data_IF_618763927931
#
_entry.id   IF_618763927931
#
_cell.length_a   1.000
_cell.length_b   1.000
_cell.length_c   1.000
_cell.angle_alpha   90.00
_cell.angle_beta   90.00
_cell.angle_gamma   90.00
#
_symmetry.space_group_name_H-M   'P 1'
#
loop_
_entity.id
_entity.type
_entity.pdbx_description
1 polymer ?
#
# COMPACT_ATOMS: atom_id res chain seq x y z
N UNK A 1 11.00 11.66 -14.47
CA UNK A 1 9.54 10.49 -14.00
C UNK A 1 8.72 11.16 -12.69
N UNK A 2 7.82 11.47 -12.64
CA UNK A 2 6.83 11.89 -11.66
C UNK A 2 6.65 10.22 -10.89
N UNK A 3 7.53 9.71 -9.70
CA UNK A 3 6.96 8.99 -8.38
C UNK A 3 6.00 9.49 -7.80
N UNK A 4 4.47 9.04 -7.75
CA UNK A 4 3.50 9.56 -7.27
C UNK A 4 3.35 8.78 -5.74
N UNK A 5 3.16 9.76 -4.63
CA UNK A 5 3.28 9.43 -3.48
C UNK A 5 1.57 10.08 -2.50
N UNK A 6 1.19 9.39 -1.81
CA UNK A 6 -0.43 9.86 -1.29
C UNK A 6 0.45 11.06 -0.06
N UNK A 7 -0.69 11.77 -0.17
CA UNK A 7 -0.02 13.50 1.08
C UNK A 7 -1.39 13.79 1.56
N UNK A 8 -2.23 12.14 2.37
CA UNK A 8 -3.11 12.43 3.41
C UNK A 8 -3.17 11.42 4.15
N UNK A 9 -4.06 11.27 5.47
CA UNK A 9 -3.75 10.03 6.35
C UNK A 9 -4.41 8.97 5.53
N UNK A 10 -3.54 7.83 5.54
CA UNK A 10 -3.47 6.70 5.13
C UNK A 10 -2.18 6.39 3.91
N UNK A 11 -1.60 7.72 3.61
CA UNK A 11 -0.41 7.76 2.68
C UNK A 11 -0.93 7.41 1.38
N UNK A 12 -0.18 6.61 0.73
CA UNK A 12 -0.49 5.97 -0.81
C UNK A 12 -1.63 5.28 -0.80
N UNK A 13 -2.06 4.55 0.36
CA UNK A 13 -3.01 3.60 0.19
C UNK A 13 -4.30 4.44 -0.19
N UNK A 14 -4.34 5.50 -0.20
CA UNK A 14 -5.41 6.69 -1.02
C UNK A 14 -5.99 6.72 -2.44
N UNK A 15 -4.40 6.03 -3.10
CA UNK A 15 -4.20 6.86 -4.76
C UNK A 15 -3.40 5.80 -5.20
N UNK A 16 -3.36 4.18 -4.84
CA UNK A 16 -2.24 3.22 -5.32
C UNK A 16 -3.69 2.33 -6.16
N UNK A 17 -3.22 1.35 -6.70
CA UNK A 17 -4.07 0.72 -7.82
C UNK A 17 -5.32 -0.35 -6.58
N UNK A 18 -5.09 -0.68 -5.35
CA UNK A 18 -5.98 -1.37 -4.50
C UNK A 18 -5.19 -3.05 -4.43
N UNK A 19 -4.45 -3.36 -5.13
CA UNK A 19 -3.95 -4.69 -5.66
C UNK A 19 -3.43 -5.29 -4.33
N UNK A 20 -4.25 -6.31 -3.91
CA UNK A 20 -4.07 -6.84 -2.59
C UNK A 20 -3.23 -8.32 -3.22
N UNK A 21 -1.76 -8.50 -2.99
CA UNK A 21 -0.82 -9.39 -3.09
C UNK A 21 -0.26 -9.75 -1.80
N UNK A 22 0.18 -10.59 -1.42
CA UNK A 22 1.44 -10.91 -0.04
C UNK A 22 2.48 -11.12 -0.99
N UNK A 23 3.94 -10.97 -0.11
CA UNK A 23 5.19 -11.15 -1.27
C UNK A 23 5.59 -13.03 -1.36
N UNK A 24 6.56 -12.91 -1.75
CA UNK A 24 6.52 -14.54 -1.86
C UNK A 24 7.30 -15.04 -0.51
N UNK A 25 7.00 -16.10 -0.06
CA UNK A 25 7.55 -16.84 1.19
C UNK A 25 8.87 -16.85 1.53
N UNK A 26 9.68 -17.11 0.36
CA UNK A 26 11.14 -17.06 0.03
C UNK A 26 11.38 -15.71 0.39
N UNK A 27 10.93 -14.51 -0.20
CA UNK A 27 11.47 -13.44 0.07
C UNK A 27 11.85 -12.88 1.55
N UNK A 28 10.49 -13.67 2.46
CA UNK A 28 10.61 -13.11 3.83
C UNK A 28 11.49 -14.22 5.04
N UNK A 29 11.65 -15.29 3.94
CA UNK A 29 12.76 -16.48 4.59
C UNK A 29 14.24 -15.94 4.56
N UNK A 30 14.64 -15.43 3.46
CA UNK A 30 15.59 -15.00 2.90
C UNK A 30 15.76 -13.62 3.88
N UNK A 31 14.95 -12.83 4.41
CA UNK A 31 15.30 -11.92 5.12
C UNK A 31 15.59 -11.88 6.97
N UNK A 32 15.14 -13.14 6.94
CA UNK A 32 15.21 -13.77 8.43
C UNK A 32 16.66 -14.30 8.20
N UNK A 33 16.93 -15.11 7.13
CA UNK A 33 18.07 -15.85 6.90
C UNK A 33 19.22 -14.61 7.21
N UNK A 34 19.23 -13.53 6.22
CA UNK A 34 20.07 -12.25 6.36
C UNK A 34 20.16 -11.74 7.42
N UNK A 35 19.92 -12.28 8.45
CA UNK A 35 19.50 -11.69 10.33
C UNK A 35 18.77 -10.87 10.83
N UNK A 36 17.30 -11.48 10.18
CA UNK A 36 16.24 -10.40 10.86
C UNK A 36 15.31 -11.54 11.46
N UNK A 37 15.86 -11.82 12.61
CA UNK A 37 14.68 -12.91 13.85
C UNK A 37 13.41 -12.24 13.76
N UNK A 38 12.29 -13.50 13.21
CA UNK A 38 10.89 -12.82 13.08
C UNK A 38 10.19 -12.32 11.88
N UNK A 39 11.18 -12.26 10.88
CA UNK A 39 10.56 -12.04 9.76
C UNK A 39 10.84 -13.18 8.41
N UNK A 40 10.56 -14.32 8.71
CA UNK A 40 10.26 -15.39 8.21
C UNK A 40 8.91 -15.11 7.37
N UNK A 41 8.36 -16.23 6.66
CA UNK A 41 6.92 -16.19 6.20
C UNK A 41 6.09 -16.53 7.20
N UNK A 42 6.25 -17.67 7.97
CA UNK A 42 5.62 -17.98 9.28
C UNK A 42 5.62 -17.32 10.35
N UNK A 43 6.02 -16.05 10.42
CA UNK A 43 5.97 -15.17 11.14
C UNK A 43 5.30 -13.99 10.96
N UNK A 44 5.56 -13.61 9.78
CA UNK A 44 4.81 -12.27 9.32
C UNK A 44 3.23 -13.03 9.04
N UNK A 45 2.94 -14.23 8.75
CA UNK A 45 1.48 -14.75 7.97
C UNK A 45 0.31 -14.47 9.39
N UNK A 46 1.07 -14.91 10.17
CA UNK A 46 0.59 -14.55 11.64
C UNK A 46 0.03 -12.67 11.64
N UNK A 47 0.70 -11.85 10.91
CA UNK A 47 0.03 -10.69 10.80
C UNK A 47 -0.61 -9.87 9.67
N UNK A 48 -0.47 -10.80 8.46
CA UNK A 48 -1.18 -10.82 7.43
C UNK A 48 -2.97 -11.21 7.94
N UNK A 49 -2.85 -12.16 8.32
CA UNK A 49 -4.07 -12.75 8.76
C UNK A 49 -4.62 -12.20 9.85
N UNK A 50 -4.10 -11.28 11.41
CA UNK A 50 -4.53 -10.68 11.92
C UNK A 50 -5.15 -9.74 11.54
N UNK A 51 -4.81 -8.81 10.14
CA UNK A 51 -5.38 -7.72 9.45
C UNK A 51 -5.89 -7.58 8.92
N UNK A 52 -6.12 -8.76 8.27
CA UNK A 52 -7.17 -8.82 7.53
C UNK A 52 -8.65 -9.26 7.47
N UNK A 53 -9.55 -8.83 6.91
CA UNK A 53 -11.34 -9.80 7.05
C UNK A 53 -11.51 -10.10 5.51
N UNK A 54 -11.11 -11.25 5.15
CA UNK A 54 -11.15 -11.78 4.26
C UNK A 54 -12.99 -12.23 3.42
N UNK A 55 -12.83 -11.67 2.49
CA UNK A 55 -14.63 -11.36 1.79
C UNK A 55 -14.00 -12.35 0.58
N UNK A 56 -13.28 -13.52 0.62
CA UNK A 56 -13.24 -13.96 -0.63
C UNK A 56 -14.01 -15.20 -1.38
N UNK A 57 -14.24 -15.32 -2.55
CA UNK A 57 -14.94 -16.83 -2.94
C UNK A 57 -14.22 -18.06 -3.00
N UNK A 58 -12.77 -17.42 -3.20
CA UNK A 58 -11.86 -18.54 -3.28
C UNK A 58 -10.18 -18.71 -2.08
N UNK A 59 -10.95 -18.84 -1.51
CA UNK A 59 -9.48 -18.12 -0.61
C UNK A 59 -9.19 -19.72 0.44
N UNK A 60 -8.04 -19.55 0.39
CA UNK A 60 -7.12 -20.86 1.26
C UNK A 60 -7.04 -20.96 2.73
N UNK A 61 -8.28 -21.89 3.31
CA UNK A 61 -8.49 -21.18 4.53
C UNK A 61 -7.40 -21.20 5.51
N UNK A 62 -5.86 -22.32 5.50
CA UNK A 62 -5.14 -21.90 6.02
C UNK A 62 -4.22 -20.46 6.03
N UNK A 63 -4.52 -19.65 4.96
CA UNK A 63 -3.75 -18.28 4.68
C UNK A 63 -4.76 -17.02 5.01
N UNK A 64 -6.17 -17.20 4.86
CA UNK A 64 -6.87 -16.43 5.05
C UNK A 64 -7.69 -16.10 6.68
N UNK A 65 -7.88 -14.96 6.95
CA UNK A 65 -8.65 -14.96 8.29
C UNK A 65 -9.94 -13.62 7.87
N UNK A 66 -10.89 -13.57 8.51
CA UNK A 66 -11.85 -12.60 8.45
C UNK A 66 -11.91 -12.33 10.36
N UNK A 67 -12.39 -10.87 10.04
CA UNK A 67 -13.10 -10.02 11.26
C UNK A 67 -11.55 -9.17 11.46
N UNK A 68 -10.10 -8.65 10.67
CA UNK A 68 -9.25 -7.81 10.93
C UNK A 68 -10.15 -6.78 10.23
N UNK A 69 -9.09 -5.67 10.50
CA UNK A 69 -9.47 -4.31 9.88
C UNK A 69 -9.46 -3.43 8.73
N UNK A 70 -8.72 -4.80 7.99
CA UNK A 70 -8.45 -4.46 6.15
C UNK A 70 -9.31 -5.61 5.51
N UNK A 71 -10.60 -4.90 4.95
CA UNK A 71 -11.05 -5.69 4.01
C UNK A 71 -10.61 -6.08 2.53
N UNK A 72 -10.24 -7.46 2.81
CA UNK A 72 -9.55 -7.84 1.05
C UNK A 72 -11.21 -8.72 0.57
N UNK A 73 -11.30 -8.37 -0.39
CA UNK A 73 -12.34 -8.61 -1.42
C UNK A 73 -12.18 -9.14 -3.00
N UNK A 74 -12.88 -9.84 -3.21
CA UNK A 74 -12.69 -10.05 -4.57
C UNK A 74 -13.68 -8.84 -5.28
N UNK A 75 -13.49 -8.60 -6.92
CA UNK A 75 -13.84 -7.58 -7.34
C UNK A 75 -15.18 -7.92 -7.59
N UNK A 76 -16.08 -7.00 -7.72
CA UNK A 76 -17.88 -7.30 -7.81
C UNK A 76 -18.06 -7.34 -9.42
N UNK A 77 -16.97 -6.24 -10.02
CA UNK A 77 -17.72 -6.51 -11.62
C UNK A 77 -15.97 -6.86 -12.55
N UNK A 78 -16.17 -8.11 -13.41
CA UNK A 78 -15.74 -8.34 -14.16
C UNK A 78 -15.28 -8.09 -15.90
N UNK A 79 -14.86 -7.73 -16.33
CA UNK A 79 -14.71 -7.20 -17.70
C UNK A 79 -15.09 -8.66 -18.56
N UNK A 80 -15.20 -8.69 -19.89
CA UNK A 80 -15.18 -10.09 -20.72
C UNK A 80 -13.65 -10.35 -20.65
N UNK A 81 -13.27 -9.01 -20.88
CA UNK A 81 -11.40 -9.29 -20.72
C UNK A 81 -10.42 -9.78 -19.89
N UNK A 82 -11.10 -9.87 -18.65
CA UNK A 82 -10.73 -10.52 -17.31
C UNK A 82 -10.98 -11.69 -17.88
N UNK A 83 -12.21 -12.47 -17.91
CA UNK A 83 -12.56 -13.84 -17.87
C UNK A 83 -11.88 -14.36 -19.02
N UNK A 84 -11.19 -13.79 -19.88
CA UNK A 84 -10.82 -14.04 -21.49
C UNK A 84 -9.55 -15.08 -21.29
N UNK A 85 -8.37 -13.68 -20.47
CA UNK A 85 -7.17 -13.85 -19.95
C UNK A 85 -7.09 -15.12 -19.08
N UNK A 86 -7.80 -15.17 -17.65
CA UNK A 86 -8.12 -16.01 -16.99
C UNK A 86 -8.20 -17.82 -17.65
N UNK A 87 -9.19 -17.86 -19.05
CA UNK A 87 -9.40 -18.58 -19.31
C UNK A 87 -8.53 -19.18 -20.24
N UNK A 88 -7.72 -18.41 -21.23
CA UNK A 88 -6.63 -18.83 -22.02
C UNK A 88 -5.20 -19.17 -21.60
N UNK A 89 -5.01 -18.27 -19.88
CA UNK A 89 -3.50 -18.64 -18.77
C UNK A 89 -4.32 -20.23 -18.73
N UNK A 90 -5.24 -20.81 -18.13
CA UNK A 90 -5.53 -21.97 -17.27
C UNK A 90 -5.63 -23.23 -19.29
N UNK A 91 -6.11 -22.22 -20.13
CA UNK A 91 -5.89 -23.28 -21.60
C UNK A 91 -4.15 -23.34 -22.25
N UNK A 92 -3.24 -22.59 -21.59
CA UNK A 92 -1.98 -22.35 -21.82
C UNK A 92 -1.09 -23.07 -20.72
N UNK A 93 -1.96 -23.79 -19.84
CA UNK A 93 -1.34 -24.98 -18.44
C UNK A 93 -1.33 -24.22 -16.99
N UNK A 94 -1.86 -22.69 -17.15
CA UNK A 94 -1.46 -21.76 -15.56
C UNK A 94 -2.94 -22.48 -14.68
N UNK A 95 -2.83 -23.31 -13.43
CA UNK A 95 -4.21 -23.65 -12.35
C UNK A 95 -3.98 -22.09 -11.99
N UNK A 96 -6.19 -22.53 -12.22
CA UNK A 96 -6.47 -21.22 -11.35
C UNK A 96 -6.32 -21.79 -10.11
N UNK A 97 -5.71 -20.81 -9.02
CA UNK A 97 -5.70 -20.61 -7.78
C UNK A 97 -5.89 -19.18 -6.79
N UNK A 98 -5.65 -19.33 -5.18
CA UNK A 98 -5.51 -18.39 -4.88
C UNK A 98 -3.99 -18.16 -4.67
N UNK A 99 -3.34 -17.00 -5.19
CA UNK A 99 -2.38 -16.32 -5.40
C UNK A 99 -1.45 -16.12 -4.14
N UNK A 100 -2.54 -15.67 -3.14
CA UNK A 100 -2.34 -15.55 -1.65
C UNK A 100 -2.52 -17.19 -0.55
N UNK A 101 -2.55 -17.67 -1.17
CA UNK A 101 -2.46 -18.98 -0.31
C UNK A 101 -1.25 -19.98 -0.81
N UNK A 102 -1.14 -21.20 -0.64
CA UNK A 102 -0.32 -22.04 -0.52
C UNK A 102 0.88 -22.34 -1.58
N UNK A 103 0.13 -21.73 -2.92
CA UNK A 103 0.71 -21.89 -4.48
C UNK A 103 0.64 -20.31 -4.80
N UNK A 104 1.65 -19.88 -5.12
CA UNK A 104 1.82 -18.96 -5.99
C UNK A 104 1.60 -18.75 -7.89
N UNK A 105 2.26 -19.80 -8.18
CA UNK A 105 2.86 -19.84 -9.86
C UNK A 105 1.50 -20.06 -10.03
N UNK A 106 0.18 -19.57 -11.15
CA UNK A 106 -1.09 -19.73 -11.38
C UNK A 106 -1.32 -18.50 -11.81
N UNK A 107 -2.64 -18.64 -12.03
CA UNK A 107 -3.67 -17.95 -12.91
C UNK A 107 -5.10 -17.28 -11.78
N UNK A 108 -5.36 -16.31 -11.21
CA UNK A 108 -6.21 -15.84 -10.59
C UNK A 108 -7.11 -14.30 -11.28
N UNK A 109 -8.05 -14.27 -10.55
CA UNK A 109 -8.64 -12.64 -10.29
C UNK A 109 -8.53 -12.05 -9.51
N UNK A 110 -8.32 -10.47 -9.18
CA UNK A 110 -7.38 -9.97 -8.30
C UNK A 110 -7.81 -9.73 -7.16
N UNK A 111 -7.36 -9.75 -6.25
CA UNK A 111 -7.79 -9.07 -4.71
C UNK A 111 -7.68 -7.86 -4.73
N UNK A 112 -8.36 -7.18 -4.51
CA UNK A 112 -8.49 -6.12 -3.31
C UNK A 112 -8.85 -5.76 -2.23
N UNK A 113 -8.35 -4.39 -1.89
CA UNK A 113 -8.39 -3.42 -0.43
C UNK A 113 -10.49 -2.70 -0.57
N UNK A 114 -10.54 -3.53 -0.95
CA UNK A 114 -12.17 -2.79 -1.11
C UNK A 114 -12.96 -3.47 -0.31
N UNK A 115 -14.24 -2.77 -0.02
CA UNK A 115 -15.58 -3.13 0.66
C UNK A 115 -16.94 -2.85 -0.57
N UNK A 116 -17.41 -3.54 -0.84
CA UNK A 116 -18.44 -3.70 -1.50
C UNK A 116 -18.06 -2.06 -2.94
N UNK A 117 -17.16 -2.68 -3.41
CA UNK A 117 -16.66 -1.79 -4.69
C UNK A 117 -15.83 -0.76 -4.36
N UNK A 118 -16.00 -0.13 -2.98
CA UNK A 118 -15.35 1.11 -2.81
C UNK A 118 -13.83 0.47 -1.25
N UNK A 119 -12.71 1.85 -2.21
CA UNK A 119 -11.40 2.08 -1.27
C UNK A 119 -12.19 1.56 -0.36
N UNK A 120 -10.76 0.87 0.45
CA UNK A 120 -10.59 1.13 1.63
C UNK A 120 -9.18 1.28 2.09
N UNK A 121 -8.79 2.41 2.62
CA UNK A 121 -7.29 2.94 2.94
C UNK A 121 -6.74 2.50 3.99
N UNK A 122 -5.38 2.79 4.39
CA UNK A 122 -4.83 2.36 6.09
C UNK A 122 -5.60 3.00 6.96
N UNK A 123 -5.72 4.34 6.58
CA UNK A 123 -6.76 5.66 7.61
C UNK A 123 -7.88 4.78 7.56
N UNK A 124 -8.72 4.79 6.99
CA UNK A 124 -9.93 4.09 6.76
C UNK A 124 -10.40 2.66 7.68
N UNK A 125 -9.33 1.34 7.64
CA UNK A 125 -9.34 0.59 8.17
C UNK A 125 -8.86 0.53 9.64
N UNK A 126 -7.28 1.21 9.84
CA UNK A 126 -7.05 1.07 10.88
C UNK A 126 -7.21 2.20 11.88
N UNK A 127 -7.03 3.67 11.59
CA UNK A 127 -7.05 4.81 11.78
C UNK A 127 -8.63 5.43 12.84
N UNK A 128 -9.17 5.34 11.86
CA UNK A 128 -10.50 6.04 11.47
C UNK A 128 -11.92 5.15 12.68
N UNK A 129 -11.32 4.15 12.65
CA UNK A 129 -12.48 3.62 13.66
C UNK A 129 -11.64 3.82 15.46
N UNK A 130 -10.84 4.10 15.64
CA UNK A 130 -10.00 4.05 16.90
C UNK A 130 -9.68 5.71 16.98
N UNK A 131 -10.35 6.69 16.34
CA UNK A 131 -10.21 8.08 15.96
C UNK A 131 -10.05 9.25 17.42
N UNK A 132 -11.45 8.57 18.06
CA UNK A 132 -11.69 9.07 19.28
C UNK A 132 -10.84 8.19 20.56
N UNK A 133 -10.34 7.76 20.51
CA UNK A 133 -9.69 7.13 21.79
C UNK A 133 -8.74 8.27 22.18
N UNK A 134 -8.89 8.46 23.96
CA UNK A 134 -8.61 9.81 24.51
C UNK A 134 -6.33 9.58 24.48
N UNK A 135 -5.94 8.73 24.37
CA UNK A 135 -4.77 8.33 24.10
C UNK A 135 -3.86 8.48 23.23
N UNK A 136 -5.30 8.78 21.78
CA UNK A 136 -4.65 9.13 20.47
C UNK A 136 -4.81 10.25 19.95
N UNK A 137 -3.67 11.10 19.75
CA UNK A 137 -3.31 12.49 19.05
C UNK A 137 -3.29 12.64 17.75
N UNK A 138 -3.57 13.07 16.92
CA UNK A 138 -3.55 12.91 15.24
C UNK A 138 -3.56 14.42 14.71
N UNK A 139 -2.05 14.84 14.17
CA UNK A 139 -2.43 16.25 14.43
C UNK A 139 -1.51 16.14 12.17
N UNK A 140 -2.68 16.65 11.84
CA UNK A 140 -2.60 17.08 10.24
C UNK A 140 -1.89 18.34 9.94
N UNK A 141 -1.62 18.41 8.78
CA UNK A 141 -1.00 19.38 8.31
C UNK A 141 0.13 19.90 8.91
N UNK A 142 1.00 18.86 9.59
CA UNK A 142 2.21 18.82 10.16
C UNK A 142 2.91 18.55 9.49
N UNK A 143 4.26 18.79 9.21
CA UNK A 143 5.53 18.50 8.44
C UNK A 143 6.71 17.84 9.28
N UNK A 144 6.74 16.64 9.66
CA UNK A 144 8.47 16.69 10.24
C UNK A 144 9.38 16.96 9.67
N UNK A 145 10.57 17.53 10.41
CA UNK A 145 11.75 17.86 9.32
C UNK A 145 12.98 18.08 10.06
N UNK A 146 12.62 17.27 11.61
CA UNK A 146 14.18 16.72 12.09
C UNK A 146 13.20 15.82 13.52
N UNK A 147 14.56 14.81 13.63
CA UNK A 147 14.47 14.22 14.90
C UNK A 147 15.34 14.66 15.77
N UNK A 148 14.78 14.56 17.29
CA UNK A 148 15.51 15.70 18.43
C UNK A 148 15.72 14.34 18.85
N UNK A 149 17.42 14.47 18.66
CA UNK A 149 17.96 13.21 19.72
C UNK A 149 19.24 14.09 19.90
N UNK A 150 19.37 13.29 21.52
CA UNK A 150 20.95 13.68 22.24
C UNK A 150 22.25 12.94 21.65
N UNK A 151 23.02 14.20 21.49
CA UNK A 151 24.26 13.71 20.86
C UNK A 151 25.35 12.62 21.92
N UNK A 152 24.75 12.80 22.95
CA UNK A 152 25.93 12.00 24.18
C UNK A 152 24.74 10.78 24.17
N UNK A 153 23.63 10.39 24.06
CA UNK A 153 23.10 8.76 24.46
C UNK A 153 22.52 8.75 22.89
N UNK A 154 22.93 9.37 22.10
CA UNK A 154 21.77 9.26 20.83
C UNK A 154 20.80 8.66 20.76
N UNK A 155 19.55 8.84 22.00
CA UNK A 155 18.35 8.80 22.01
C UNK A 155 17.74 9.67 21.46
N UNK A 156 16.22 9.10 20.62
CA UNK A 156 15.26 10.39 20.38
C UNK A 156 14.69 10.72 21.41
N UNK A 157 14.61 12.19 21.48
CA UNK A 157 13.40 13.21 22.68
C UNK A 157 12.16 13.63 21.98
N UNK A 158 12.70 13.71 20.79
CA UNK A 158 11.08 14.41 19.93
C UNK A 158 11.20 14.62 18.70
N UNK A 159 10.28 15.32 18.02
CA UNK A 159 10.36 15.26 16.83
C UNK A 159 10.23 17.38 16.63
N UNK A 160 10.85 18.31 15.83
CA UNK A 160 10.33 18.89 15.32
C UNK A 160 9.50 18.87 13.86
N UNK A 161 8.60 19.61 14.05
CA UNK A 161 7.95 19.83 12.79
C UNK A 161 7.33 21.30 12.31
N UNK A 162 6.73 21.33 11.50
CA UNK A 162 5.55 22.55 10.67
C UNK A 162 4.47 22.42 10.76
N UNK A 163 4.06 23.36 10.98
CA UNK A 163 2.81 23.04 11.06
C UNK A 163 1.88 24.81 10.93
N UNK A 164 1.21 25.66 10.47
CA UNK A 164 0.84 26.83 9.93
C UNK A 164 1.84 27.68 10.00
N UNK A 165 2.90 27.34 8.72
CA UNK A 165 3.94 27.83 8.65
C UNK A 165 5.20 28.73 10.35
N UNK A 166 4.64 27.71 11.18
CA UNK A 166 5.23 27.97 12.28
C UNK A 166 6.27 26.28 12.89
N UNK A 167 6.97 26.60 13.63
CA UNK A 167 7.74 25.59 14.08
C UNK A 167 7.33 25.04 15.51
N UNK A 168 6.89 23.90 15.37
CA UNK A 168 6.40 23.24 16.33
C UNK A 168 7.54 21.91 17.06
N UNK A 169 7.46 21.26 18.67
CA UNK A 169 7.54 20.33 18.89
C UNK A 169 7.27 19.34 19.15
N UNK A 170 7.42 17.94 19.67
CA UNK A 170 6.55 17.06 20.28
C UNK A 170 7.78 16.01 21.08
N UNK A 171 7.52 16.01 22.40
CA UNK A 171 8.33 15.62 22.98
C UNK A 171 8.02 13.75 23.27
N UNK A 172 8.83 13.19 23.14
CA UNK A 172 8.37 11.56 23.64
C UNK A 172 9.12 11.15 24.86
N UNK A 173 8.17 10.21 25.40
CA UNK A 173 9.11 9.62 26.26
C UNK A 173 9.53 8.11 26.42
N UNK A 174 9.41 7.28 24.97
CA UNK A 174 9.37 6.32 24.49
C UNK A 174 10.27 6.23 23.24
N UNK A 175 9.79 6.56 22.12
CA UNK A 175 10.18 6.00 21.02
C UNK A 175 9.31 6.88 19.92
N UNK A 176 10.42 7.14 18.54
CA UNK A 176 9.89 7.90 17.52
C UNK A 176 9.86 6.66 16.27
N UNK A 177 8.65 6.10 16.15
CA UNK A 177 8.44 5.41 14.59
C UNK A 177 8.38 6.23 13.76
N UNK A 178 8.99 6.22 12.56
CA UNK A 178 9.07 6.96 11.59
C UNK A 178 8.45 6.23 10.38
N UNK A 179 7.36 6.13 10.41
CA UNK A 179 6.37 5.98 8.63
C UNK A 179 6.08 7.02 8.07
N UNK A 180 7.36 7.62 7.08
CA UNK A 180 7.14 8.41 5.96
C UNK A 180 6.89 7.87 4.52
N UNK A 181 7.68 6.62 5.13
CA UNK A 181 7.46 6.13 3.40
C UNK A 181 9.07 6.15 2.90
N UNK A 182 9.05 5.29 2.06
CA UNK A 182 10.82 5.03 1.53
C UNK A 182 11.30 6.41 0.45
N UNK A 183 10.75 7.28 0.26
CA UNK A 183 11.36 8.29 -0.03
C UNK A 183 11.79 9.68 1.15
N UNK A 184 10.66 9.69 2.00
CA UNK A 184 10.90 10.71 3.19
C UNK A 184 11.23 10.39 4.01
N UNK A 185 11.20 8.71 4.43
CA UNK A 185 12.27 8.68 5.57
C UNK A 185 13.03 8.60 6.11
N UNK A 186 13.89 8.14 4.73
CA UNK A 186 15.71 8.18 4.59
C UNK A 186 15.94 10.17 4.70
N UNK A 187 15.05 10.56 4.03
CA UNK A 187 15.39 12.22 3.66
C UNK A 187 15.16 12.56 5.54
N UNK A 188 14.01 12.21 6.22
CA UNK A 188 14.06 12.71 7.56
C UNK A 188 15.68 12.19 8.52
N UNK A 189 15.73 11.09 8.31
CA UNK A 189 16.86 10.36 9.09
C UNK A 189 18.17 11.28 8.72
N UNK A 190 18.41 11.52 7.73
CA UNK A 190 19.81 12.50 7.22
C UNK A 190 19.31 13.59 7.77
N UNK A 191 18.66 14.37 7.45
CA UNK A 191 18.10 15.60 7.48
C UNK A 191 18.38 16.31 9.49
N UNK A 192 18.55 14.79 10.25
CA UNK A 192 18.35 14.30 11.76
C UNK A 192 20.21 14.26 11.91
N UNK A 193 21.08 14.27 11.11
CA UNK A 193 22.27 13.47 11.50
C UNK A 193 22.29 12.16 11.07
N UNK A 194 21.67 11.27 10.88
CA UNK A 194 21.80 9.97 10.66
C UNK A 194 21.34 9.55 8.74
N UNK A 195 22.65 9.11 8.79
CA UNK A 195 23.23 8.72 7.04
C UNK A 195 24.85 8.57 7.01
N UNK A 196 24.80 8.55 4.98
CA UNK A 196 26.48 8.60 5.14
C UNK A 196 26.91 10.01 5.40
N UNK A 197 28.37 9.85 6.21
CA UNK A 197 29.23 11.23 7.11
C UNK A 197 29.58 12.31 5.87
N UNK A 198 29.84 11.90 4.69
CA UNK A 198 30.09 13.03 3.53
C UNK A 198 28.95 13.32 2.79
N UNK A 199 27.95 12.76 2.91
CA UNK A 199 26.96 13.77 2.07
C UNK A 199 26.31 14.29 2.91
N UNK A 200 25.88 14.26 4.35
CA UNK A 200 25.50 14.95 5.71
C UNK A 200 26.66 16.25 5.64
N UNK A 201 27.77 15.94 5.63
CA UNK A 201 28.94 17.37 5.92
C UNK A 201 29.22 18.04 4.56
N UNK A 202 28.57 17.80 2.98
CA UNK A 202 28.10 18.20 1.83
C UNK A 202 27.37 19.45 2.49
N UNK A 203 26.40 19.06 3.10
CA UNK A 203 25.18 19.85 3.27
C UNK A 203 24.96 20.73 4.43
N UNK A 204 26.05 20.72 5.03
CA UNK A 204 26.08 21.19 6.46
C UNK A 204 25.42 20.82 8.02
N UNK A 205 25.08 19.57 7.79
CA UNK A 205 23.98 18.47 9.07
C UNK A 205 25.24 17.97 9.96
N UNK A 206 25.48 18.26 10.96
CA UNK A 206 25.83 17.25 12.12
C UNK A 206 25.80 15.64 12.00
N UNK A 207 26.73 15.52 12.00
CA UNK A 207 26.54 13.62 11.99
C UNK A 207 26.64 13.39 13.42
N UNK A 208 25.21 12.41 14.11
CA UNK A 208 24.71 11.65 14.62
C UNK A 208 25.66 10.13 14.90
N UNK A 209 25.19 9.89 13.75
CA UNK A 209 25.27 8.76 13.38
C UNK A 209 25.49 7.98 11.90
N UNK A 210 26.50 7.28 11.75
CA UNK A 210 27.23 6.92 10.03
C UNK A 210 26.10 5.78 9.78
N UNK A 211 25.14 5.91 9.05
CA UNK A 211 24.52 4.91 8.31
C UNK A 211 24.56 4.44 6.83
N UNK A 212 24.25 3.65 6.29
CA UNK A 212 23.71 3.55 4.70
C UNK A 212 22.36 4.06 3.88
N UNK A 213 21.99 4.94 4.88
CA UNK A 213 20.66 5.91 4.73
C UNK A 213 20.94 6.16 3.27
N UNK A 214 19.36 5.69 2.69
CA UNK A 214 19.18 5.91 1.36
C UNK A 214 20.11 5.79 0.33
N UNK A 215 21.02 5.00 0.51
CA UNK A 215 21.53 3.95 -0.40
C UNK A 215 21.12 2.88 -1.31
N UNK A 216 20.06 2.28 -1.25
CA UNK A 216 19.50 1.39 -1.69
C UNK A 216 18.21 1.85 -2.31
N UNK A 217 17.41 1.39 -3.11
CA UNK A 217 16.55 1.88 -3.62
C UNK A 217 15.87 0.82 -4.31
N UNK A 218 14.79 -0.16 -4.19
CA UNK A 218 14.23 -0.95 -5.27
C UNK A 218 13.08 -0.60 -5.70
N UNK A 219 12.47 -0.84 -6.70
CA UNK A 219 11.29 -0.67 -7.50
C UNK A 219 11.12 -1.57 -8.64
N UNK A 220 9.39 -2.03 -8.81
CA UNK A 220 9.32 -2.50 -9.81
C UNK A 220 9.45 -1.66 -10.92
N UNK A 221 10.35 -1.88 -11.83
CA UNK A 221 9.70 -0.89 -13.82
C UNK A 221 8.63 -1.61 -13.96
N UNK A 222 7.50 -0.43 -13.90
CA UNK A 222 6.77 -1.19 -15.01
C UNK A 222 6.69 -0.94 -16.41
N UNK A 223 6.59 -2.24 -16.80
CA UNK A 223 6.25 -1.99 -18.39
C UNK A 223 4.58 -2.12 -18.70
N UNK A 224 3.93 -1.36 -19.60
CA UNK A 224 2.91 -0.79 -19.58
C UNK A 224 1.71 -1.95 -20.80
N UNK A 225 2.92 -3.56 -20.92
CA UNK A 225 2.31 -4.10 -21.55
C UNK A 225 2.09 -3.97 -23.19
N UNK A 226 1.57 -5.29 -23.85
CA UNK A 226 1.15 -5.36 -25.33
C UNK A 226 -0.04 -4.54 -25.34
N UNK A 227 0.06 -3.90 -26.31
CA UNK A 227 -1.10 -3.15 -27.08
C UNK A 227 -2.06 -3.91 -27.80
N UNK A 228 -3.21 -4.83 -27.67
CA UNK A 228 -3.48 -5.61 -28.40
C UNK A 228 -4.86 -4.60 -29.65
N UNK A 229 -5.18 -4.30 -30.52
CA UNK A 229 -6.67 -3.80 -31.52
C UNK A 229 -7.78 -4.66 -31.50
N UNK A 230 -8.91 -4.76 -30.87
CA UNK A 230 -9.84 -5.76 -30.62
C UNK A 230 -10.75 -4.98 -32.03
N UNK A 231 -11.54 -6.02 -32.49
CA UNK A 231 -12.75 -5.85 -33.26
C UNK A 231 -13.83 -5.26 -32.62
N UNK A 232 -14.46 -5.48 -31.79
CA UNK A 232 -15.73 -4.96 -30.28
C UNK A 232 -14.80 -4.95 -28.97
N UNK A 233 -15.38 -3.84 -28.56
CA UNK A 233 -15.22 -3.16 -27.33
C UNK A 233 -15.60 -4.27 -26.28
N UNK A 234 -14.68 -4.46 -25.55
CA UNK A 234 -14.84 -5.80 -24.51
C UNK A 234 -14.26 -4.85 -23.39
N UNK A 235 -14.64 -3.63 -22.92
CA UNK A 235 -14.84 -2.83 -21.74
C UNK A 235 -16.19 -2.22 -21.82
N UNK A 236 -16.93 -1.90 -20.64
CA UNK A 236 -17.99 -0.99 -20.32
C UNK A 236 -18.03 -0.10 -21.83
N UNK A 237 -19.21 0.17 -21.74
CA UNK A 237 -19.55 1.57 -23.23
C UNK A 237 -19.48 2.72 -22.01
N UNK A 238 -18.90 3.87 -22.64
CA UNK A 238 -19.20 4.83 -22.00
C UNK A 238 -20.53 5.45 -21.44
N UNK A 239 -21.10 5.03 -22.01
CA UNK A 239 -22.51 5.68 -21.21
C UNK A 239 -23.04 4.98 -19.38
N UNK A 240 -21.83 4.19 -19.27
CA UNK A 240 -21.91 4.26 -17.54
C UNK A 240 -21.54 6.32 -16.98
N UNK A 241 -22.59 6.80 -17.06
CA UNK A 241 -22.66 8.14 -16.54
C UNK A 241 -23.04 8.38 -15.24
N UNK A 242 -21.77 8.48 -14.15
CA UNK A 242 -22.00 9.05 -12.53
C UNK A 242 -22.95 9.51 -12.29
N UNK A 243 -23.29 10.79 -13.38
CA UNK A 243 -24.56 11.27 -13.43
C UNK A 243 -26.31 10.77 -13.20
N UNK A 244 -26.04 9.42 -13.69
CA UNK A 244 -27.53 8.61 -14.08
C UNK A 244 -27.76 8.45 -12.52
N UNK A 245 -29.13 8.26 -12.17
CA UNK A 245 -29.66 7.71 -10.75
C UNK A 245 -29.31 6.17 -10.53
N UNK A 246 -29.41 5.10 -11.65
CA UNK A 246 -29.46 3.96 -11.74
C UNK A 246 -28.08 3.50 -11.28
N UNK A 247 -27.03 4.31 -12.05
CA UNK A 247 -25.60 3.85 -11.74
C UNK A 247 -25.02 4.68 -10.61
N UNK A 248 -25.44 5.30 -10.09
CA UNK A 248 -25.37 5.83 -8.65
C UNK A 248 -25.61 4.84 -7.76
N UNK A 249 -27.05 4.34 -7.82
CA UNK A 249 -27.33 3.61 -7.21
C UNK A 249 -26.42 2.12 -7.04
N UNK A 250 -26.25 1.80 -8.12
CA UNK A 250 -25.12 1.00 -8.50
C UNK A 250 -24.04 0.63 -8.23
N UNK A 251 -23.68 1.79 -7.93
CA UNK A 251 -22.57 2.19 -7.55
C UNK A 251 -22.47 2.55 -5.84
N UNK A 252 -23.57 3.04 -5.18
CA UNK A 252 -24.01 3.10 -4.06
C UNK A 252 -23.71 1.17 -3.46
N UNK A 253 -24.18 0.36 -3.99
CA UNK A 253 -24.95 -1.10 -3.70
C UNK A 253 -23.33 -1.67 -3.97
N UNK A 254 -22.02 -0.89 -4.47
CA UNK A 254 -21.02 -2.16 -4.53
C UNK A 254 -21.11 -2.84 -5.78
N UNK A 255 -22.10 -2.36 -6.93
CA UNK A 255 -21.91 -3.14 -8.56
C UNK A 255 -21.53 -1.95 -10.02
N UNK A 256 -21.60 -2.74 -10.90
CA UNK A 256 -21.05 -2.48 -11.91
C UNK A 256 -19.93 -1.83 -12.00
N UNK A 257 -19.33 -1.38 -13.34
CA UNK A 257 -18.01 -1.02 -13.86
C UNK A 257 -17.24 -0.05 -12.89
N UNK A 258 -17.98 0.91 -12.09
CA UNK A 258 -17.09 1.69 -11.49
C UNK A 258 -16.22 1.17 -9.67
N UNK A 259 -16.83 -0.34 -9.54
CA UNK A 259 -16.30 -1.06 -8.53
C UNK A 259 -14.44 -1.76 -8.74
N UNK A 260 -14.55 -1.55 -10.10
CA UNK A 260 -12.92 -1.88 -10.45
C UNK A 260 -12.15 -1.27 -10.23
N UNK A 261 -10.79 -1.16 -9.40
CA UNK A 261 -9.57 -0.41 -9.26
C UNK A 261 -9.43 0.63 -10.41
N UNK A 262 -9.41 0.54 -11.54
CA UNK A 262 -8.74 1.45 -12.49
C UNK A 262 -10.17 1.84 -13.15
N UNK A 263 -10.49 3.08 -12.42
CA UNK A 263 -11.74 3.92 -12.42
C UNK A 263 -11.57 4.57 -14.00
N UNK A 264 -10.11 4.28 -14.75
CA UNK A 264 -10.75 4.71 -16.49
C UNK A 264 -9.99 3.63 -17.30
N UNK A 265 -11.37 3.41 -17.75
CA UNK A 265 -11.04 2.63 -19.39
C UNK A 265 -10.40 3.44 -20.33
N UNK A 266 -9.22 3.35 -20.74
CA UNK A 266 -8.78 4.37 -21.57
C UNK A 266 -8.93 2.79 -23.19
N UNK A 267 -9.88 3.13 -23.78
CA UNK A 267 -10.22 2.76 -24.74
C UNK A 267 -10.74 4.07 -26.35
N UNK A 268 -9.32 4.36 -27.18
CA UNK A 268 -9.51 5.64 -27.67
C UNK A 268 -10.28 4.72 -29.09
N UNK A 269 -11.39 5.64 -29.23
CA UNK A 269 -12.38 4.81 -30.82
C UNK A 269 -11.69 5.43 -31.74
N UNK A 270 -11.16 4.85 -32.62
CA UNK A 270 -11.93 5.48 -34.12
C UNK A 270 -12.78 5.62 -34.73
#
# INVERSE_FOLDING_TARGET
MRLPSGRALGGSSINDFLLYSRGNPADFDKWQESGNPGWSYESVLKYFKKSENANLSAADPEYHQAGGPLTVSDIPYRTQSANAFVQAAQEAGYPFLDYNGKNQIGVSYLQTITKNGKRVSAEKAFLRPVRYRSNLKIIKNSRAIKILISPDTKQAYGVKYIRARQYWQASVKKEVIVCAGSFNSPQLLMLSGIGPKRHLENLGISLVQELPVGKKLYDHVLFPGLNFVLNQSIVPNQEWETGKLDNYIAINDGRGPFTVPIGKFYGDFK
#
